data_IF_194529495046
#
_entry.id   IF_194529495046
#
_cell.length_a   1.000
_cell.length_b   1.000
_cell.length_c   1.000
_cell.angle_alpha   90.00
_cell.angle_beta   90.00
_cell.angle_gamma   90.00
#
_symmetry.space_group_name_H-M   'P 1'
#
loop_
_entity.id
_entity.type
_entity.pdbx_description
1 polymer ?
#
# COMPACT_ATOMS: atom_id res chain seq x y z
N UNK A 1 -9.71 -13.15 19.74
CA UNK A 1 -9.29 -14.61 20.25
C UNK A 1 -7.96 -15.33 19.57
N UNK A 2 -7.14 -15.22 19.64
CA UNK A 2 -5.62 -15.97 18.65
C UNK A 2 -5.86 -17.21 18.59
N UNK A 3 -6.04 -17.97 17.10
CA UNK A 3 -6.36 -19.19 17.09
C UNK A 3 -4.73 -19.59 16.48
N UNK A 4 -4.42 -20.51 17.26
CA UNK A 4 -2.87 -21.20 17.04
C UNK A 4 -3.24 -22.30 16.49
N UNK A 5 -4.43 -23.25 15.94
CA UNK A 5 -4.17 -24.17 14.45
C UNK A 5 -3.63 -24.02 13.72
N UNK A 6 -2.61 -24.47 13.27
CA UNK A 6 -2.34 -24.85 11.86
C UNK A 6 -0.96 -24.42 11.81
N UNK A 7 -0.01 -23.88 12.76
CA UNK A 7 1.23 -23.12 13.06
C UNK A 7 2.05 -23.88 13.76
N UNK A 8 3.16 -23.83 13.80
CA UNK A 8 4.58 -24.38 14.72
C UNK A 8 4.44 -23.85 15.71
N UNK A 9 4.39 -24.12 16.56
CA UNK A 9 4.57 -23.24 18.17
C UNK A 9 6.48 -23.56 18.33
N UNK A 10 6.60 -21.78 18.56
CA UNK A 10 8.41 -21.79 18.24
C UNK A 10 8.09 -21.39 19.71
N UNK A 11 9.13 -21.35 20.63
CA UNK A 11 9.27 -20.44 21.99
C UNK A 11 10.24 -19.43 21.53
N UNK A 12 10.37 -18.53 22.73
CA UNK A 12 10.71 -17.23 22.31
C UNK A 12 12.36 -17.45 22.77
N UNK A 13 13.39 -18.43 23.04
CA UNK A 13 14.20 -19.32 23.46
C UNK A 13 14.97 -19.61 21.63
N UNK A 14 13.97 -19.95 21.23
CA UNK A 14 14.27 -21.31 19.61
C UNK A 14 14.44 -19.39 18.99
N UNK A 15 13.21 -18.43 18.53
CA UNK A 15 12.92 -17.29 17.95
C UNK A 15 14.61 -16.73 18.33
N UNK A 16 15.19 -16.52 19.32
CA UNK A 16 16.31 -16.05 19.41
C UNK A 16 17.59 -16.20 19.62
N UNK A 17 17.90 -17.95 19.61
CA UNK A 17 18.91 -18.48 19.16
C UNK A 17 18.83 -18.59 18.12
N UNK A 18 17.61 -18.98 16.82
CA UNK A 18 17.98 -18.89 15.35
C UNK A 18 17.92 -17.04 14.97
N UNK A 19 17.69 -16.23 15.73
CA UNK A 19 17.84 -15.05 15.38
C UNK A 19 17.07 -14.73 14.07
N UNK A 20 15.60 -15.41 14.48
CA UNK A 20 14.57 -14.92 13.01
C UNK A 20 14.17 -13.23 13.32
N UNK A 21 14.35 -12.62 14.28
CA UNK A 21 13.72 -11.28 14.45
C UNK A 21 14.92 -10.39 14.97
N UNK A 22 14.81 -8.94 14.96
CA UNK A 22 16.17 -7.96 15.20
C UNK A 22 15.84 -7.96 16.69
N UNK A 23 16.41 -8.05 17.20
CA UNK A 23 17.05 -8.00 18.52
C UNK A 23 16.37 -6.64 19.37
N UNK A 24 15.59 -6.55 19.94
CA UNK A 24 14.73 -5.38 20.44
C UNK A 24 15.20 -4.18 21.23
N UNK A 25 17.16 -4.74 21.74
CA UNK A 25 18.02 -4.21 22.23
C UNK A 25 18.82 -2.68 21.81
N UNK A 26 17.95 -1.53 22.19
CA UNK A 26 19.26 -0.49 21.16
C UNK A 26 20.67 -0.05 21.71
N UNK A 27 21.41 -1.13 20.71
CA UNK A 27 23.11 -1.04 21.53
C UNK A 27 23.36 -2.18 21.81
N UNK A 28 22.79 -3.83 21.78
CA UNK A 28 23.30 -4.86 21.45
C UNK A 28 23.42 -5.60 20.49
N UNK A 29 25.03 -4.29 19.67
CA UNK A 29 25.38 -4.94 18.17
C UNK A 29 25.70 -6.39 19.01
N UNK A 30 25.13 -7.44 18.38
CA UNK A 30 25.77 -8.39 18.78
C UNK A 30 27.38 -8.71 18.06
N UNK A 31 28.18 -9.66 18.87
CA UNK A 31 29.41 -9.45 17.97
C UNK A 31 29.70 -11.08 17.28
N UNK A 32 28.29 -11.18 16.50
CA UNK A 32 28.33 -11.94 15.63
C UNK A 32 27.65 -11.32 14.38
N UNK A 33 28.99 -11.08 13.34
CA UNK A 33 28.84 -10.91 12.04
C UNK A 33 27.35 -11.92 11.06
N UNK A 34 26.55 -12.16 11.51
CA UNK A 34 25.26 -12.59 11.30
C UNK A 34 24.34 -11.75 11.25
N UNK A 35 23.49 -11.31 10.23
CA UNK A 35 22.29 -10.10 10.42
C UNK A 35 21.21 -11.45 10.32
N UNK A 36 20.20 -10.77 11.24
CA UNK A 36 18.63 -11.42 11.52
C UNK A 36 18.38 -11.43 9.73
N UNK A 37 17.34 -13.17 10.31
CA UNK A 37 17.06 -13.77 9.18
C UNK A 37 15.82 -12.85 8.51
N UNK A 38 15.30 -12.18 9.23
CA UNK A 38 14.16 -11.07 8.54
C UNK A 38 14.67 -10.10 7.66
N UNK A 39 16.26 -9.57 8.22
CA UNK A 39 16.50 -8.78 7.49
C UNK A 39 17.31 -9.14 6.16
N UNK A 40 17.86 -10.49 6.11
CA UNK A 40 17.86 -10.92 4.97
C UNK A 40 17.00 -11.71 3.92
N UNK A 41 15.81 -11.91 4.58
CA UNK A 41 15.24 -11.98 3.58
C UNK A 41 13.72 -11.45 3.60
N UNK A 42 13.67 -10.12 4.06
CA UNK A 42 12.66 -9.28 3.82
C UNK A 42 13.17 -8.45 2.61
N UNK A 43 12.77 -8.53 1.56
CA UNK A 43 12.55 -7.71 -0.04
C UNK A 43 11.60 -7.04 -0.32
N UNK A 44 10.52 -7.26 0.92
CA UNK A 44 9.17 -6.68 0.43
C UNK A 44 9.18 -5.11 0.13
N UNK A 45 8.49 -4.63 -0.41
CA UNK A 45 8.24 -3.01 -1.23
C UNK A 45 6.85 -2.72 -0.25
N UNK A 46 6.10 -3.04 0.47
CA UNK A 46 5.22 -2.19 1.14
C UNK A 46 5.41 -2.86 2.76
N UNK A 47 4.91 -2.10 3.58
CA UNK A 47 4.86 -2.12 5.23
C UNK A 47 3.77 -3.60 5.13
N UNK A 48 2.74 -3.50 4.77
CA UNK A 48 1.91 -4.89 5.17
C UNK A 48 2.62 -5.93 4.59
N UNK A 49 3.33 -6.31 3.44
CA UNK A 49 3.91 -7.23 2.84
C UNK A 49 5.23 -7.14 3.89
N UNK A 50 5.76 -6.35 4.58
CA UNK A 50 7.06 -6.84 5.59
C UNK A 50 6.51 -7.40 6.80
N UNK A 51 5.35 -6.98 7.15
CA UNK A 51 4.68 -6.86 8.64
C UNK A 51 4.23 -8.21 8.66
N UNK A 52 3.69 -9.06 6.88
CA UNK A 52 3.37 -10.17 6.79
C UNK A 52 4.33 -11.61 6.74
N UNK A 53 5.39 -10.70 6.17
CA UNK A 53 6.65 -11.96 6.31
C UNK A 53 6.95 -11.94 7.30
N UNK A 54 7.27 -11.09 8.25
CA UNK A 54 7.53 -11.05 9.75
C UNK A 54 6.38 -11.93 10.77
N UNK A 55 5.34 -11.90 10.44
CA UNK A 55 4.02 -12.78 10.84
C UNK A 55 4.29 -14.16 10.33
N UNK A 56 4.61 -14.66 9.11
CA UNK A 56 5.23 -15.54 8.96
C UNK A 56 6.25 -16.55 8.75
N UNK A 57 7.13 -15.84 9.40
CA UNK A 57 8.49 -16.23 10.02
C UNK A 57 8.46 -16.72 11.56
N UNK A 58 7.67 -15.71 12.20
CA UNK A 58 7.23 -16.58 13.69
C UNK A 58 5.88 -17.58 13.60
N UNK A 59 5.47 -17.59 13.35
CA UNK A 59 4.72 -18.78 12.85
C UNK A 59 4.22 -19.61 11.59
N UNK A 60 5.37 -20.57 11.41
CA UNK A 60 5.36 -21.45 10.37
C UNK A 60 4.20 -22.24 9.68
N UNK A 61 3.75 -23.00 8.99
CA UNK A 61 2.78 -23.05 8.77
C UNK A 61 3.09 -24.44 8.78
N UNK A 62 2.19 -25.00 9.42
CA UNK A 62 2.06 -26.90 9.89
C UNK A 62 1.60 -27.63 8.35
N UNK A 63 0.60 -27.06 7.95
CA UNK A 63 -0.40 -27.35 7.05
C UNK A 63 0.32 -27.34 5.19
N UNK A 64 0.35 -29.10 5.05
CA UNK A 64 1.29 -29.21 4.04
C UNK A 64 0.68 -28.73 2.62
N UNK A 65 -0.65 -28.70 2.44
CA UNK A 65 -0.82 -28.53 1.15
C UNK A 65 -0.89 -27.17 1.00
N UNK A 66 -0.90 -26.23 1.89
CA UNK A 66 -1.13 -24.96 2.22
C UNK A 66 0.65 -24.21 1.40
N UNK A 67 1.38 -25.24 2.35
CA UNK A 67 3.18 -24.90 2.06
C UNK A 67 3.59 -25.30 0.36
N UNK A 68 2.68 -26.49 0.09
CA UNK A 68 2.90 -26.80 -1.48
C UNK A 68 2.45 -25.81 -2.47
N UNK A 69 1.24 -25.22 -2.08
CA UNK A 69 0.90 -24.17 -2.44
C UNK A 69 1.75 -22.88 -2.48
N UNK A 70 2.21 -22.46 -1.58
CA UNK A 70 3.17 -21.23 -1.61
C UNK A 70 4.50 -21.34 -2.06
N UNK A 71 4.98 -22.51 -2.28
CA UNK A 71 6.27 -22.95 -3.25
C UNK A 71 5.54 -23.06 -4.64
N UNK A 72 4.53 -23.66 -5.01
CA UNK A 72 4.78 -23.37 -6.11
C UNK A 72 4.32 -21.72 -6.78
N UNK A 73 3.66 -21.04 -5.94
CA UNK A 73 3.32 -19.98 -5.93
C UNK A 73 4.50 -19.23 -6.24
N UNK A 74 5.65 -19.55 -5.45
CA UNK A 74 6.80 -18.75 -5.29
C UNK A 74 7.57 -19.58 -7.23
N UNK A 75 7.82 -20.70 -7.29
CA UNK A 75 8.24 -20.73 -8.44
C UNK A 75 7.91 -20.69 -10.08
N UNK A 76 6.21 -20.58 -9.79
CA UNK A 76 5.41 -19.98 -10.82
C UNK A 76 6.07 -18.32 -10.70
N UNK A 77 6.08 -17.38 -9.95
CA UNK A 77 6.86 -15.76 -9.82
C UNK A 77 8.15 -15.78 -10.13
N UNK A 78 8.79 -16.78 -10.48
CA UNK A 78 10.73 -16.70 -10.51
C UNK A 78 10.64 -17.41 -11.92
N UNK A 79 9.63 -18.15 -12.93
CA UNK A 79 9.88 -18.64 -14.07
C UNK A 79 10.47 -17.48 -14.88
N UNK A 80 11.37 -17.20 -15.59
CA UNK A 80 11.53 -16.40 -16.75
C UNK A 80 10.45 -15.85 -17.44
N UNK A 81 9.50 -16.86 -18.15
CA UNK A 81 8.19 -15.91 -18.77
C UNK A 81 7.51 -14.75 -17.96
N UNK A 82 7.68 -15.48 -16.79
CA UNK A 82 6.67 -14.34 -15.60
C UNK A 82 7.90 -13.38 -14.83
N UNK A 83 8.86 -13.35 -14.96
CA UNK A 83 9.55 -12.42 -14.16
C UNK A 83 9.61 -10.95 -14.70
N UNK A 84 9.54 -11.01 -15.75
CA UNK A 84 9.30 -9.55 -16.19
C UNK A 84 8.10 -8.57 -15.50
N UNK A 85 6.84 -9.63 -15.27
CA UNK A 85 5.49 -9.35 -15.14
C UNK A 85 5.83 -8.93 -13.20
N UNK A 86 6.35 -10.12 -12.45
CA UNK A 86 6.75 -9.68 -11.63
C UNK A 86 7.28 -8.49 -10.95
N UNK A 87 8.87 -8.25 -11.86
CA UNK A 87 9.07 -7.03 -11.54
C UNK A 87 7.93 -5.43 -11.60
N UNK A 88 7.14 -5.83 -12.71
CA UNK A 88 5.96 -5.05 -13.31
C UNK A 88 5.13 -4.65 -11.65
N UNK A 89 5.00 -6.14 -11.59
CA UNK A 89 3.85 -5.73 -10.14
C UNK A 89 4.82 -5.32 -8.89
N UNK A 90 6.09 -5.62 -8.51
CA UNK A 90 6.52 -4.80 -7.72
C UNK A 90 7.11 -3.71 -7.76
N UNK A 91 7.07 -2.89 -8.92
CA UNK A 91 7.20 -1.17 -9.30
C UNK A 91 6.04 -0.54 -9.01
N UNK A 92 4.60 -1.46 -9.58
CA UNK A 92 3.67 -1.20 -8.75
C UNK A 92 3.41 -1.24 -7.54
N UNK A 93 3.14 -2.19 -6.80
CA UNK A 93 3.18 -2.17 -5.36
C UNK A 93 3.94 -1.34 -4.28
N UNK A 94 5.32 -0.80 -5.18
CA UNK A 94 6.00 -0.18 -4.23
C UNK A 94 5.48 1.23 -4.35
N UNK A 95 4.35 1.59 -4.99
CA UNK A 95 3.88 2.67 -5.27
C UNK A 95 2.59 2.92 -3.78
N UNK A 96 2.14 1.74 -3.70
CA UNK A 96 1.28 1.47 -2.38
C UNK A 96 1.40 2.08 -1.31
N UNK A 97 1.33 3.40 -0.84
CA UNK A 97 1.68 3.72 0.33
C UNK A 97 1.32 2.76 1.58
N UNK A 98 1.22 3.51 2.97
CA UNK A 98 0.63 3.04 4.24
C UNK A 98 -0.85 3.40 3.75
N UNK A 99 -1.50 2.14 3.51
CA UNK A 99 -3.10 2.31 3.33
C UNK A 99 -3.89 2.19 4.75
N UNK A 100 -3.76 1.11 5.39
CA UNK A 100 -4.20 1.08 6.90
C UNK A 100 -3.92 2.53 7.63
N UNK A 101 -3.13 3.45 7.83
CA UNK A 101 -3.02 4.73 8.37
C UNK A 101 -3.55 5.54 7.57
N UNK A 102 -3.71 5.58 6.28
CA UNK A 102 -4.11 6.31 4.82
C UNK A 102 -6.03 6.77 5.47
N UNK A 103 -6.58 5.46 5.84
CA UNK A 103 -7.68 4.67 5.75
C UNK A 103 -8.14 5.03 6.91
N UNK A 104 -7.13 4.88 8.35
CA UNK A 104 -7.57 5.56 9.90
C UNK A 104 -7.77 6.98 9.97
N UNK A 105 -7.39 7.51 9.04
CA UNK A 105 -6.90 9.22 9.10
C UNK A 105 -8.22 9.51 8.15
N UNK A 106 -9.21 9.01 7.35
CA UNK A 106 -10.04 9.07 6.54
C UNK A 106 -11.31 8.95 7.56
N UNK A 107 -11.03 7.78 8.05
CA UNK A 107 -12.01 7.42 9.76
C UNK A 107 -12.20 8.48 10.37
N UNK A 108 -11.43 8.58 11.01
CA UNK A 108 -10.81 9.62 12.06
C UNK A 108 -11.31 11.16 11.30
N UNK A 109 -11.40 11.53 9.95
CA UNK A 109 -11.68 12.78 9.71
C UNK A 109 -10.41 13.87 9.83
N UNK A 110 -8.83 12.92 10.07
CA UNK A 110 -7.97 13.86 9.46
C UNK A 110 -7.28 13.59 8.47
N UNK A 111 -7.99 14.18 7.61
CA UNK A 111 -7.09 14.20 5.91
C UNK A 111 -6.57 15.18 5.61
N UNK A 112 -5.34 14.96 5.29
CA UNK A 112 -4.75 16.17 5.03
C UNK A 112 -4.49 15.56 3.19
N UNK A 113 -3.91 16.98 2.60
CA UNK A 113 -4.14 16.08 0.91
C UNK A 113 -2.82 14.97 0.67
N UNK A 114 -1.94 15.05 1.49
CA UNK A 114 -0.72 13.56 1.69
C UNK A 114 -1.88 12.34 1.14
N UNK A 115 -2.58 12.51 2.69
CA UNK A 115 -3.44 11.24 3.12
C UNK A 115 -4.40 10.85 1.57
N UNK A 116 -5.05 11.70 1.05
CA UNK A 116 -5.85 11.88 -0.20
C UNK A 116 -4.64 11.41 -1.22
N UNK A 117 -3.79 12.27 -1.63
CA UNK A 117 -2.39 11.85 -2.70
C UNK A 117 -2.31 10.12 -2.29
N UNK A 118 -1.67 9.96 -1.20
CA UNK A 118 -1.70 7.96 -1.15
C UNK A 118 -2.95 7.30 -1.20
N UNK A 119 -4.10 7.30 -0.87
CA UNK A 119 -5.42 6.97 -1.29
C UNK A 119 -5.48 6.61 -3.02
N UNK A 120 -4.88 7.57 -3.68
CA UNK A 120 -4.89 7.76 -5.01
C UNK A 120 -3.83 6.89 -6.07
N UNK A 121 -2.92 7.15 -5.14
CA UNK A 121 -1.23 6.54 -5.63
C UNK A 121 -1.78 4.65 -5.46
N UNK A 122 -2.86 4.83 -4.45
CA UNK A 122 -3.35 3.06 -4.15
C UNK A 122 -4.29 2.71 -4.77
N UNK A 123 -5.09 3.66 -5.39
CA UNK A 123 -6.11 3.10 -6.53
C UNK A 123 -5.73 2.79 -7.66
N UNK A 124 -4.68 4.37 -8.63
CA UNK A 124 -3.94 3.86 -9.56
C UNK A 124 -3.52 2.94 -9.93
N UNK A 125 -2.29 2.70 -8.53
CA UNK A 125 -1.26 1.27 -8.26
C UNK A 125 -2.41 -0.62 -8.86
N UNK A 126 -3.85 -0.26 -8.27
CA UNK A 126 -4.29 -1.39 -8.14
C UNK A 126 -4.98 -1.37 -9.44
N UNK A 127 -5.66 -0.55 -10.12
CA UNK A 127 -5.84 -0.25 -11.80
C UNK A 127 -4.58 -0.87 -12.58
N UNK A 128 -3.41 -0.32 -12.27
CA UNK A 128 -2.36 -1.16 -12.96
C UNK A 128 -1.90 -2.15 -12.97
N UNK A 129 -2.15 -2.79 -11.60
CA UNK A 129 -1.57 -4.47 -11.05
C UNK A 129 -3.10 -4.97 -11.78
N UNK A 130 -4.37 -5.02 -11.61
CA UNK A 130 -5.37 -5.61 -12.53
C UNK A 130 -5.09 -5.85 -14.36
N UNK A 131 -4.83 -4.69 -14.17
CA UNK A 131 -4.36 -4.56 -16.17
C UNK A 131 -3.09 -5.71 -16.29
N UNK A 132 -2.11 -5.67 -15.60
CA UNK A 132 -0.85 -6.36 -15.78
C UNK A 132 -1.46 -8.12 -15.64
N UNK A 133 -1.78 -8.22 -15.00
CA UNK A 133 -2.88 -9.47 -14.06
C UNK A 133 -3.42 -9.95 -15.34
N UNK A 134 -4.34 -9.21 -15.86
CA UNK A 134 -5.38 -9.61 -16.58
C UNK A 134 -4.95 -9.53 -18.19
N UNK A 135 -3.65 -8.76 -18.78
CA UNK A 135 -3.01 -9.05 -19.86
C UNK A 135 -2.45 -10.62 -19.49
N UNK A 136 -1.51 -11.06 -18.42
CA UNK A 136 -0.59 -12.40 -17.99
C UNK A 136 -1.83 -13.38 -18.28
N UNK A 137 -2.87 -13.10 -17.85
CA UNK A 137 -3.89 -14.26 -17.43
C UNK A 137 -4.54 -14.72 -19.17
N UNK A 138 -4.52 -13.87 -20.09
CA UNK A 138 -4.36 -14.43 -21.75
C UNK A 138 -2.93 -15.15 -22.18
N UNK A 139 -2.03 -15.05 -21.37
CA UNK A 139 -1.08 -15.32 -21.75
C UNK A 139 -0.56 -17.34 -21.19
N UNK A 140 -0.54 -17.14 -19.87
CA UNK A 140 -0.06 -17.83 -18.51
C UNK A 140 -1.45 -18.20 -18.06
N UNK A 141 -2.72 -19.58 -17.51
CA UNK A 141 -3.19 -19.41 -16.89
C UNK A 141 -2.83 -19.92 -15.86
N UNK A 142 -3.02 -19.22 -14.43
CA UNK A 142 -2.43 -19.40 -13.27
C UNK A 142 -3.70 -19.04 -12.31
N UNK A 143 -4.11 -20.04 -11.05
CA UNK A 143 -4.86 -19.55 -10.05
C UNK A 143 -4.80 -18.81 -9.35
N UNK A 144 -3.56 -18.37 -8.83
CA UNK A 144 -3.16 -17.25 -8.03
C UNK A 144 -3.37 -15.66 -8.87
N UNK A 145 -3.23 -15.56 -10.39
CA UNK A 145 -3.72 -14.63 -11.23
C UNK A 145 -5.23 -14.26 -10.69
N UNK A 146 -5.76 -15.55 -11.30
CA UNK A 146 -7.51 -15.77 -11.06
C UNK A 146 -8.01 -14.98 -9.90
N UNK A 147 -7.38 -15.83 -8.63
CA UNK A 147 -7.61 -15.39 -7.32
C UNK A 147 -7.54 -13.91 -7.59
N UNK A 148 -6.09 -13.25 -7.34
CA UNK A 148 -5.72 -12.00 -6.91
C UNK A 148 -6.99 -10.94 -8.08
N UNK A 149 -7.28 -11.00 -9.18
CA UNK A 149 -8.16 -10.72 -10.12
C UNK A 149 -9.34 -10.91 -9.69
N UNK A 150 -10.42 -11.69 -9.01
CA UNK A 150 -11.51 -11.72 -8.71
C UNK A 150 -11.44 -11.18 -7.45
N UNK A 151 -10.65 -10.53 -6.72
CA UNK A 151 -10.41 -9.83 -5.11
C UNK A 151 -10.77 -8.53 -5.85
N UNK A 152 -9.93 -8.04 -6.69
CA UNK A 152 -9.62 -6.71 -7.19
C UNK A 152 -10.74 -6.33 -8.01
N UNK A 153 -11.97 -5.05 -7.17
CA UNK A 153 -12.94 -4.67 -8.15
C UNK A 153 -12.56 -3.69 -9.25
N UNK A 154 -11.74 -3.74 -10.45
CA UNK A 154 -11.72 -2.63 -11.01
C UNK A 154 -13.22 -1.43 -11.54
N UNK A 155 -13.77 -1.42 -11.46
CA UNK A 155 -15.15 -0.70 -11.89
C UNK A 155 -14.91 0.23 -10.89
N UNK A 156 -14.87 0.15 -8.93
CA UNK A 156 -15.10 0.98 -8.61
C UNK A 156 -13.93 1.51 -8.50
N UNK A 157 -12.77 0.88 -8.54
CA UNK A 157 -11.31 1.59 -8.74
C UNK A 157 -11.41 2.95 -9.56
N UNK A 158 -12.02 2.59 -10.69
CA UNK A 158 -12.02 3.39 -11.80
C UNK A 158 -12.79 5.06 -11.71
N UNK A 159 -13.94 4.28 -10.93
CA UNK A 159 -14.79 4.88 -10.40
C UNK A 159 -14.94 5.86 -8.97
N UNK A 160 -13.97 5.48 -8.39
CA UNK A 160 -13.01 6.74 -7.71
C UNK A 160 -12.10 7.54 -7.58
N UNK A 161 -10.81 6.64 -8.48
CA UNK A 161 -10.32 7.64 -8.56
C UNK A 161 -10.84 8.63 -10.03
N UNK A 162 -11.87 8.55 -10.83
CA UNK A 162 -12.00 9.90 -11.54
C UNK A 162 -12.73 10.75 -10.87
N UNK A 163 -13.70 9.88 -9.49
CA UNK A 163 -14.42 11.34 -8.86
C UNK A 163 -13.52 12.18 -7.95
N UNK A 164 -12.08 11.34 -7.76
CA UNK A 164 -11.28 11.98 -6.90
C UNK A 164 -10.48 12.86 -7.06
N UNK A 165 -10.18 12.90 -8.77
CA UNK A 165 -9.55 13.57 -9.70
C UNK A 165 -10.42 14.74 -9.87
N UNK A 166 -11.43 14.56 -10.01
CA UNK A 166 -12.42 15.82 -10.59
C UNK A 166 -12.92 16.58 -9.50
N UNK A 167 -13.00 16.08 -7.97
CA UNK A 167 -13.23 16.64 -6.75
C UNK A 167 -11.85 17.42 -6.13
N UNK A 168 -10.66 16.99 -6.34
CA UNK A 168 -9.26 17.62 -5.02
C UNK A 168 -8.08 18.24 -6.42
N UNK A 169 -7.74 19.09 -6.40
CA UNK A 169 -6.93 20.28 -6.97
C UNK A 169 -5.74 19.72 -6.66
N UNK A 170 -4.86 18.76 -7.08
CA UNK A 170 -3.62 18.67 -6.11
C UNK A 170 -2.17 19.58 -6.28
N UNK A 171 -2.58 19.89 -7.78
CA UNK A 171 -1.37 21.06 -7.61
C UNK A 171 -1.16 22.06 -7.17
N UNK A 172 -2.66 22.81 -6.69
CA UNK A 172 -2.83 23.87 -5.67
C UNK A 172 -2.56 23.10 -4.60
N UNK A 173 -2.72 21.75 -4.37
CA UNK A 173 -2.25 21.43 -2.74
C UNK A 173 -0.76 21.28 -2.29
N UNK A 174 -0.25 20.63 -3.79
CA UNK A 174 1.46 20.67 -3.24
C UNK A 174 1.89 22.23 -3.02
N UNK A 175 1.47 22.99 -3.89
CA UNK A 175 2.06 24.41 -3.33
C UNK A 175 1.65 25.43 -2.09
N UNK A 176 0.41 25.02 -2.28
CA UNK A 176 -0.24 25.92 -0.63
C UNK A 176 -0.04 25.37 0.56
N UNK A 177 0.14 23.60 0.19
CA UNK A 177 0.02 22.89 1.57
C UNK A 177 -1.23 22.40 2.10
N UNK A 178 -2.58 23.14 2.03
CA UNK A 178 -3.94 22.79 2.49
C UNK A 178 -4.81 22.23 1.67
N UNK A 179 -5.86 21.08 1.68
CA UNK A 179 -6.41 20.49 1.03
C UNK A 179 -7.66 21.85 0.10
N UNK A 180 -7.37 21.58 -0.94
CA UNK A 180 -8.38 22.63 -2.11
C UNK A 180 -8.58 21.74 -3.13
N UNK A 181 -9.97 22.05 -2.97
CA UNK A 181 -11.03 21.83 -3.79
C UNK A 181 -11.41 22.05 -5.21
N UNK A 182 -11.29 21.19 -6.25
CA UNK A 182 -11.64 22.19 -7.58
C UNK A 182 -12.85 23.26 -7.84
N UNK A 183 -12.87 24.01 -8.86
CA UNK A 183 -13.95 24.75 -9.12
C UNK A 183 -14.81 24.51 -9.52
N UNK A 184 -16.34 24.66 -9.12
CA UNK A 184 -17.67 23.69 -9.75
C UNK A 184 -17.84 22.59 -9.26
N UNK A 185 -16.88 22.15 -7.80
CA UNK A 185 -17.48 20.81 -7.48
C UNK A 185 -18.36 21.15 -6.36
N UNK A 186 -18.21 22.31 -5.81
CA UNK A 186 -19.43 22.88 -4.42
C UNK A 186 -19.53 24.17 -4.99
N UNK A 187 -20.61 24.69 -5.25
CA UNK A 187 -21.78 26.32 -5.47
C UNK A 187 -21.34 27.05 -4.45
N UNK A 188 -21.41 26.32 -3.10
CA UNK A 188 -21.29 27.57 -1.85
C UNK A 188 -19.75 27.69 -1.46
N UNK A 189 -19.04 26.94 -1.82
CA UNK A 189 -17.57 27.10 -1.75
C UNK A 189 -17.06 27.78 -2.89
N UNK A 190 -17.52 27.56 -3.88
CA UNK A 190 -17.15 28.71 -4.87
C UNK A 190 -17.56 30.34 -4.81
N UNK A 191 -18.77 30.36 -3.82
CA UNK A 191 -19.60 31.41 -3.95
C UNK A 191 -18.62 32.42 -2.49
N UNK A 192 -18.29 31.72 -1.87
CA UNK A 192 -17.14 31.86 -0.12
C UNK A 192 -16.34 32.54 -1.13
N UNK A 193 -15.38 31.82 -1.67
CA UNK A 193 -13.96 32.23 -2.62
C UNK A 193 -14.39 33.30 -3.41
N UNK A 194 -15.28 33.71 -4.10
CA UNK A 194 -15.42 34.80 -4.83
C UNK A 194 -16.40 36.07 -3.70
N UNK A 195 -16.42 35.96 -2.12
CA UNK A 195 -17.03 36.83 -1.63
C UNK A 195 -15.78 36.97 -1.53
N UNK A 196 -14.05 36.21 -0.71
CA UNK A 196 -13.02 36.55 -0.54
C UNK A 196 -12.23 37.31 -1.18
N UNK A 197 -12.27 36.82 -2.39
CA UNK A 197 -12.05 37.28 -3.46
C UNK A 197 -11.99 39.32 -3.29
N UNK A 198 -13.47 39.35 -3.43
CA UNK A 198 -13.89 40.71 -3.07
C UNK A 198 -13.12 41.47 -2.13
N UNK A 199 -13.06 40.89 -1.41
CA UNK A 199 -12.67 41.43 0.48
C UNK A 199 -11.30 41.89 0.18
N UNK A 200 -10.39 40.65 -0.46
CA UNK A 200 -9.10 41.14 -0.56
C UNK A 200 -8.90 42.20 -1.57
N UNK A 201 -9.59 42.52 -2.50
CA UNK A 201 -9.33 43.77 -3.90
C UNK A 201 -9.75 45.11 -3.01
N UNK A 202 -11.15 44.80 -2.14
CA UNK A 202 -11.44 46.29 -1.24
C UNK A 202 -9.94 46.46 -0.49
N UNK A 203 -9.66 45.53 0.48
CA UNK A 203 -8.50 45.79 1.31
C UNK A 203 -7.65 46.65 0.67
N UNK A 204 -7.25 46.08 -0.82
CA UNK A 204 -5.59 46.87 -1.13
C UNK A 204 -6.74 48.33 -1.98
N UNK A 205 -7.93 48.56 -2.13
CA UNK A 205 -7.99 49.65 -2.41
C UNK A 205 -7.75 50.68 -1.58
N UNK A 206 -8.12 50.20 -0.20
CA UNK A 206 -7.99 51.23 0.88
C UNK A 206 -6.82 51.69 1.95
N UNK A 207 -6.07 50.54 1.27
CA UNK A 207 -4.30 50.75 1.79
C UNK A 207 -3.32 52.02 0.61
N UNK A 208 -4.29 52.27 -0.49
CA UNK A 208 -3.22 52.89 -1.45
C UNK A 208 -3.97 54.84 -0.76
#
# INVERSE_FOLDING_TARGET
>A
MINLQGAMLIDVDLLNSLHILPSPAPGAQQKTGCNPLLEFVDKTVTVCGSQLLKSWLIRPLTDLDILVEGLNTVDYLICPEIYTLTLQLQNSLSKIGNIPLALSCLKSGNCTWRTWKIIIGFVESTITIHTLLRASHNQHKSLLIETITSHLNFDLCQTVLSYLRHCIDFAACENSQPLKILPNVDCRLDDLRSIYDSLETIRHETEK
#
